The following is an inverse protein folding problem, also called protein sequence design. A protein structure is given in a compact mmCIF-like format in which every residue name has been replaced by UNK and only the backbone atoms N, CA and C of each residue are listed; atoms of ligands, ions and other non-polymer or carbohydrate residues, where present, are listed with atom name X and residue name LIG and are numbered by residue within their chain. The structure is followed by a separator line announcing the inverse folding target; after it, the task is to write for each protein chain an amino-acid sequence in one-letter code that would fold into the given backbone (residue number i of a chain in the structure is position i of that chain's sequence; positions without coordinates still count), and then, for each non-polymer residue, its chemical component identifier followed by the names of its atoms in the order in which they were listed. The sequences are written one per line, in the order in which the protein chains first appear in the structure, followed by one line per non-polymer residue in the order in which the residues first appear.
data_IF_360270538290
#
_entry.id   IF_360270538290
#
_cell.length_a   1.000
_cell.length_b   1.000
_cell.length_c   1.000
_cell.angle_alpha   90.00
_cell.angle_beta   90.00
_cell.angle_gamma   90.00
#
_symmetry.space_group_name_H-M   'P 1'
#
loop_
_entity.id
_entity.type
_entity.pdbx_description
1 polymer ?
#
# COMPACT_ATOMS: atom_id res chain seq x y z
N UNK A 1 -9.96 2.45 -17.17
CA UNK A 1 -10.58 1.76 -15.90
C UNK A 1 -10.05 0.31 -15.87
N UNK A 2 -9.36 0.12 -14.59
CA UNK A 2 -8.49 -1.25 -14.67
C UNK A 2 -8.96 -2.20 -14.82
N UNK A 3 -10.27 -2.49 -14.42
CA UNK A 3 -10.81 -3.38 -14.48
C UNK A 3 -10.86 -4.29 -15.84
N UNK A 4 -10.81 -3.51 -16.99
CA UNK A 4 -11.13 -3.85 -18.22
C UNK A 4 -9.79 -4.16 -18.70
N UNK A 5 -8.61 -4.66 -17.85
CA UNK A 5 -7.12 -4.74 -18.32
C UNK A 5 -6.51 -5.90 -16.98
N UNK A 6 -6.90 -5.73 -16.22
CA UNK A 6 -6.33 -6.46 -14.70
C UNK A 6 -7.57 -7.13 -14.05
N UNK A 7 -7.01 -8.53 -13.66
CA UNK A 7 -8.10 -9.06 -13.07
C UNK A 7 -7.60 -9.43 -11.67
N UNK A 8 -8.37 -10.15 -10.73
CA UNK A 8 -8.18 -9.91 -9.45
C UNK A 8 -6.84 -11.19 -9.09
N UNK A 9 -6.00 -10.49 -7.50
CA UNK A 9 -5.33 -11.47 -7.08
C UNK A 9 -5.97 -12.70 -6.57
N UNK A 10 -4.69 -14.04 -6.66
CA UNK A 10 -5.20 -15.31 -6.08
C UNK A 10 -4.24 -15.99 -5.26
N UNK A 11 -4.13 -16.73 -4.23
CA UNK A 11 -3.25 -17.57 -3.65
C UNK A 11 -2.60 -16.74 -2.23
N UNK A 12 -1.37 -16.61 -2.46
CA UNK A 12 0.04 -16.03 -1.59
C UNK A 12 0.04 -14.72 -1.53
N UNK A 13 -0.89 -13.66 -2.29
CA UNK A 13 -1.36 -12.42 -2.71
C UNK A 13 -1.30 -11.45 -0.99
N UNK A 14 -1.85 -12.62 -0.31
CA UNK A 14 -1.76 -11.94 1.35
C UNK A 14 -1.07 -11.92 2.09
N UNK A 15 0.59 -12.55 1.46
CA UNK A 15 1.65 -12.44 2.24
C UNK A 15 2.18 -11.65 1.56
N UNK A 16 1.88 -9.98 2.18
CA UNK A 16 2.60 -9.19 1.04
C UNK A 16 4.16 -8.73 2.12
N UNK A 17 4.37 -9.28 3.03
CA UNK A 17 5.89 -8.73 3.61
C UNK A 17 6.87 -10.16 3.27
N UNK A 18 8.24 -9.54 2.97
CA UNK A 18 9.08 -10.69 2.58
C UNK A 18 10.77 -10.04 3.96
N UNK A 19 11.46 -11.49 4.52
CA UNK A 19 11.83 -11.36 5.04
C UNK A 19 13.26 -10.66 4.13
N UNK A 20 13.72 -9.89 4.43
CA UNK A 20 15.38 -9.46 3.57
C UNK A 20 16.47 -8.75 4.41
N UNK A 21 17.64 -8.67 3.31
CA UNK A 21 19.08 -8.23 4.18
C UNK A 21 18.85 -6.74 5.27
N UNK A 22 17.86 -6.02 4.61
CA UNK A 22 17.50 -4.52 4.96
C UNK A 22 16.00 -4.86 6.22
N UNK A 23 15.51 -5.92 6.45
CA UNK A 23 14.31 -5.87 7.30
C UNK A 23 13.10 -6.40 6.82
N UNK A 24 11.92 -6.71 7.56
CA UNK A 24 10.58 -7.42 6.77
C UNK A 24 10.24 -5.84 6.04
N UNK A 25 10.22 -6.17 4.51
CA UNK A 25 9.71 -5.59 4.26
C UNK A 25 7.81 -5.73 3.04
N UNK A 26 6.97 -4.62 3.57
CA UNK A 26 6.13 -5.09 2.87
C UNK A 26 5.70 -4.31 1.82
N UNK A 27 4.63 -4.43 0.69
CA UNK A 27 4.16 -3.52 -0.54
C UNK A 27 2.42 -3.86 -0.40
N UNK A 28 2.32 -2.60 -0.99
CA UNK A 28 1.06 -2.45 -1.62
C UNK A 28 0.74 -1.95 -2.60
N UNK A 29 -0.49 -1.70 -2.81
CA UNK A 29 -0.75 -0.66 -4.78
C UNK A 29 -1.98 -0.23 -4.73
N UNK A 30 -1.68 1.12 -5.18
CA UNK A 30 -2.88 2.22 -5.15
C UNK A 30 -4.17 1.98 -3.70
N UNK A 31 -5.52 1.75 -4.42
CA UNK A 31 -6.48 1.62 -3.19
C UNK A 31 -6.21 0.61 -2.21
N UNK A 32 -5.37 -0.62 -2.52
CA UNK A 32 -5.30 -0.95 -1.32
C UNK A 32 -4.72 -0.82 0.00
N UNK A 33 -4.34 0.63 0.08
CA UNK A 33 -4.03 1.48 1.44
C UNK A 33 -5.63 2.12 2.03
N UNK A 34 -6.53 1.74 1.31
CA UNK A 34 -7.76 2.25 2.07
C UNK A 34 -8.63 1.29 2.23
N UNK A 35 -8.15 -0.07 1.99
CA UNK A 35 -8.74 -1.45 2.49
C UNK A 35 -8.47 -1.83 3.93
N UNK A 36 -9.56 -1.44 5.01
CA UNK A 36 -8.80 -1.39 6.34
C UNK A 36 -8.16 -3.11 6.65
N UNK A 37 -9.66 -3.71 6.03
CA UNK A 37 -8.82 -5.43 6.64
C UNK A 37 -7.26 -5.86 5.97
N UNK A 38 -7.80 -5.90 4.78
CA UNK A 38 -6.29 -5.53 3.94
C UNK A 38 -4.88 -5.14 4.27
N UNK A 39 -5.03 -3.96 4.86
CA UNK A 39 -3.96 -3.11 5.96
C UNK A 39 -3.94 -3.79 7.09
N UNK A 40 -5.02 -4.37 7.83
CA UNK A 40 -4.56 -5.03 9.44
C UNK A 40 -3.96 -6.17 9.14
N UNK A 41 -4.49 -7.05 8.01
CA UNK A 41 -3.35 -8.48 7.56
C UNK A 41 -1.89 -7.74 7.54
N UNK A 42 -1.88 -6.96 6.82
CA UNK A 42 0.00 -6.43 6.89
C UNK A 42 0.76 -6.08 7.49
N UNK A 43 -0.11 -4.87 8.54
CA UNK A 43 0.57 -4.72 9.87
C UNK A 43 0.87 -5.52 10.90
N UNK A 44 0.08 -7.08 10.49
CA UNK A 44 -0.40 -8.25 11.57
C UNK A 44 1.12 -8.96 10.96
N UNK A 45 1.70 -8.86 9.91
CA UNK A 45 2.63 -9.58 9.61
C UNK A 45 3.70 -8.98 9.80
N UNK A 46 4.31 -7.57 10.62
CA UNK A 46 5.27 -7.15 11.23
C UNK A 46 6.34 -6.50 10.15
N UNK A 47 5.67 -5.78 9.16
CA UNK A 47 6.53 -4.97 8.38
C UNK A 47 7.44 -3.96 8.95
N UNK A 48 8.55 -3.71 8.77
CA UNK A 48 9.34 -2.63 9.44
C UNK A 48 9.49 -1.42 7.73
N UNK A 49 9.65 -1.60 6.88
CA UNK A 49 9.58 -0.68 5.59
C UNK A 49 8.28 -1.53 5.21
N UNK A 50 7.56 -0.06 4.31
CA UNK A 50 6.49 -0.47 3.67
C UNK A 50 6.67 0.60 2.19
N UNK A 51 6.52 -0.46 1.18
CA UNK A 51 6.25 0.41 -0.48
C UNK A 51 4.89 0.86 -0.71
N UNK A 52 4.52 2.44 -0.62
CA UNK A 52 3.33 2.36 -1.14
C UNK A 52 3.66 3.06 -2.51
N UNK A 53 3.34 2.38 -3.13
CA UNK A 53 3.22 2.46 -4.95
C UNK A 53 1.24 2.58 -5.56
N UNK A 54 1.90 4.14 -6.41
CA UNK A 54 1.08 4.82 -6.45
C UNK A 54 1.24 5.51 -8.18
N UNK A 55 -0.15 5.48 -8.98
CA UNK A 55 -0.05 5.84 -10.43
C UNK A 55 0.09 7.78 -10.23
N UNK A 56 0.88 8.34 -11.62
CA UNK A 56 0.74 9.73 -11.50
C UNK A 56 -0.39 10.09 -11.50
N UNK A 57 -1.11 10.82 -10.28
CA UNK A 57 -2.40 11.57 -10.10
C UNK A 57 -1.95 13.28 -9.97
N UNK A 58 -2.95 13.87 -10.36
CA UNK A 58 -2.84 15.38 -10.16
C UNK A 58 -2.46 16.29 -8.75
N UNK A 59 -1.47 16.82 -8.57
CA UNK A 59 -1.30 17.25 -7.39
C UNK A 59 -2.50 18.18 -6.68
N UNK A 60 -3.51 18.61 -7.51
CA UNK A 60 -4.61 18.63 -7.28
C UNK A 60 -5.99 18.32 -7.34
N UNK A 61 -7.22 18.33 -7.17
CA UNK A 61 -8.44 17.80 -7.90
C UNK A 61 -8.87 18.65 -8.87
N UNK A 62 -9.28 18.22 -9.72
CA UNK A 62 -10.15 19.10 -10.49
C UNK A 62 -11.74 19.07 -10.38
N UNK A 63 -12.34 20.45 -10.98
CA UNK A 63 -13.52 20.64 -9.89
C UNK A 63 -14.38 19.38 -10.31
N UNK A 64 -14.96 19.12 -9.39
CA UNK A 64 -16.00 18.32 -8.78
C UNK A 64 -15.07 16.91 -8.51
N UNK A 65 -14.02 16.91 -8.54
CA UNK A 65 -13.05 15.29 -8.47
C UNK A 65 -12.94 15.30 -7.34
N UNK A 66 -12.66 14.24 -6.94
CA UNK A 66 -12.18 13.76 -5.36
C UNK A 66 -10.38 13.89 -4.94
N UNK A 67 -10.85 14.29 -3.42
CA UNK A 67 -9.63 14.89 -3.26
C UNK A 67 -8.34 13.82 -2.77
N UNK A 68 -9.56 12.76 -2.51
CA UNK A 68 -8.43 11.35 -2.66
C UNK A 68 -7.98 10.68 -3.57
N UNK A 69 -7.76 11.44 -4.64
CA UNK A 69 -7.18 11.18 -5.83
C UNK A 69 -6.57 12.10 -6.25
N UNK A 70 -5.39 12.89 -5.33
CA UNK A 70 -4.96 13.60 -5.57
C UNK A 70 -3.74 13.42 -5.20
N UNK A 71 -2.19 14.06 -5.42
CA UNK A 71 -0.98 13.52 -4.63
C UNK A 71 -1.11 13.99 -3.48
N UNK A 72 -1.39 15.34 -2.70
CA UNK A 72 -2.17 15.56 -1.63
C UNK A 72 -2.64 14.31 -0.98
N UNK A 73 -3.87 13.65 -0.94
CA UNK A 73 -4.73 12.84 -0.63
C UNK A 73 -4.05 11.27 -1.04
N UNK A 74 -2.96 10.86 -1.76
CA UNK A 74 -2.21 9.72 -2.24
C UNK A 74 -0.99 9.97 -1.06
N UNK A 75 -0.26 10.96 -0.42
CA UNK A 75 0.70 10.77 0.45
C UNK A 75 0.12 11.49 1.87
N UNK A 76 -1.10 11.67 2.06
CA UNK A 76 -2.05 11.95 3.22
C UNK A 76 -2.33 10.09 3.86
N UNK A 77 -2.84 9.34 2.64
CA UNK A 77 -3.27 8.17 2.68
C UNK A 77 -2.09 6.79 3.35
N UNK A 78 -0.96 7.37 2.68
CA UNK A 78 0.51 7.05 3.05
C UNK A 78 1.30 7.10 4.15
N UNK A 79 0.94 8.60 4.54
CA UNK A 79 1.29 9.02 5.62
C UNK A 79 0.68 8.45 7.02
N UNK A 80 -0.93 8.46 6.94
CA UNK A 80 -1.62 7.56 7.92
C UNK A 80 -1.59 5.82 8.03
N UNK A 81 -0.90 5.68 6.80
CA UNK A 81 -0.57 3.95 6.76
C UNK A 81 0.93 4.13 7.99
N UNK A 82 1.71 4.90 7.30
CA UNK A 82 2.73 5.01 8.50
C UNK A 82 2.74 4.67 9.83
N UNK A 83 2.08 5.44 10.02
CA UNK A 83 1.04 5.62 11.87
C UNK A 83 0.56 4.01 12.05
N UNK A 84 -0.56 3.74 11.35
CA UNK A 84 -1.03 2.73 11.60
C UNK A 84 0.24 1.91 11.69
N UNK A 85 0.65 1.43 10.77
CA UNK A 85 1.95 0.23 10.83
C UNK A 85 2.83 0.60 11.67
N UNK A 86 3.04 1.15 12.09
CA UNK A 86 4.30 1.76 12.66
C UNK A 86 6.11 1.15 11.89
N UNK A 87 5.61 1.68 10.47
CA UNK A 87 6.66 1.38 9.55
C UNK A 87 7.07 2.47 9.24
N UNK A 88 8.32 2.28 8.32
CA UNK A 88 9.05 3.46 7.33
C UNK A 88 8.50 3.51 6.23
N UNK A 89 7.32 4.12 5.57
CA UNK A 89 6.79 4.38 4.21
C UNK A 89 7.34 4.71 3.43
N UNK A 90 7.58 4.15 1.99
CA UNK A 90 7.79 4.89 0.92
C UNK A 90 6.99 4.89 -0.10
N UNK A 91 6.50 6.30 -0.09
CA UNK A 91 5.89 6.72 -0.87
C UNK A 91 5.89 6.81 -2.17
N UNK A 92 5.71 5.96 -2.81
CA UNK A 92 6.34 6.11 -4.74
C UNK A 92 5.41 6.18 -5.63
N UNK A 93 5.45 7.14 -6.38
CA UNK A 93 4.58 7.88 -7.39
C UNK A 93 5.56 7.67 -9.07
N UNK A 94 5.12 7.31 -9.92
CA UNK A 94 5.41 7.55 -11.34
C UNK A 94 5.71 9.30 -11.37
N UNK A 95 6.08 9.76 -12.53
CA UNK A 95 6.18 11.00 -13.07
C UNK A 95 5.74 10.72 -14.31
N UNK A 96 4.54 11.71 -15.30
CA UNK A 96 4.00 12.01 -16.83
C UNK A 96 5.10 12.90 -17.25
N UNK A 97 5.58 12.48 -18.32
CA UNK A 97 6.19 13.31 -19.39
C UNK A 97 5.88 13.75 -20.46
N UNK A 98 5.81 14.57 -21.19
CA UNK A 98 5.13 15.54 -22.20
C UNK A 98 5.19 14.32 -23.50
N UNK A 99 6.19 13.54 -23.55
CA UNK A 99 6.76 12.07 -24.21
C UNK A 99 5.45 11.19 -24.13
N UNK A 100 5.57 10.79 -23.05
CA UNK A 100 4.50 9.90 -21.99
C UNK A 100 3.05 10.28 -23.11
N UNK A 101 2.89 11.47 -22.77
CA UNK A 101 1.26 11.94 -22.77
C UNK A 101 1.06 11.58 -24.52
N UNK A 102 1.98 12.25 -25.46
CA UNK A 102 2.10 12.05 -26.49
C UNK A 102 1.94 10.59 -26.90
N UNK A 103 2.77 9.60 -26.83
CA UNK A 103 2.88 8.25 -27.12
C UNK A 103 1.79 7.89 -26.88
N UNK A 104 1.13 8.08 -25.37
CA UNK A 104 -0.31 7.26 -25.30
C UNK A 104 -1.39 7.99 -25.30
N UNK A 105 -1.30 9.26 -25.92
CA UNK A 105 -2.60 9.79 -26.94
C UNK A 105 -3.67 10.17 -25.58
N UNK A 106 -3.17 10.23 -24.83
CA UNK A 106 -3.59 10.60 -23.47
C UNK A 106 -4.55 12.40 -23.53
N UNK A 107 -3.73 13.36 -24.49
CA UNK A 107 -4.04 14.61 -23.79
C UNK A 107 -5.10 15.11 -23.61
N UNK A 108 -6.02 14.60 -24.63
CA UNK A 108 -7.70 14.98 -24.78
C UNK A 108 -8.35 13.99 -23.62
N UNK A 109 -8.55 13.15 -22.84
CA UNK A 109 -8.26 12.61 -21.72
C UNK A 109 -8.67 12.82 -20.36
N UNK A 110 -8.84 11.79 -19.65
CA UNK A 110 -9.57 12.88 -18.14
C UNK A 110 -8.66 12.63 -17.36
N UNK A 111 -7.50 11.92 -17.47
CA UNK A 111 -6.17 11.26 -16.70
C UNK A 111 -5.22 11.56 -17.84
N UNK A 112 -4.57 11.49 -16.74
CA UNK A 112 -3.05 11.28 -17.07
C UNK A 112 -2.46 11.66 -18.67
N UNK A 113 -3.28 13.47 -18.37
CA UNK A 113 -3.39 14.22 -20.07
C UNK A 113 -2.51 15.03 -19.51
N UNK A 114 -1.70 15.77 -18.85
CA UNK A 114 -0.43 16.41 -18.71
C UNK A 114 0.67 16.11 -17.85
N UNK A 115 2.03 16.61 -18.23
CA UNK A 115 3.15 16.17 -17.34
C UNK A 115 2.90 16.52 -16.09
N UNK A 116 3.26 15.66 -15.06
CA UNK A 116 3.27 15.62 -13.44
C UNK A 116 2.66 14.25 -13.14
N UNK A 117 2.62 14.66 -11.75
CA UNK A 117 1.57 13.49 -10.92
C UNK A 117 3.05 12.78 -10.00
N UNK A 118 3.97 13.25 -10.05
CA UNK A 118 5.00 13.30 -9.04
C UNK A 118 4.92 13.85 -7.79
N UNK A 119 4.73 12.89 -6.44
CA UNK A 119 4.38 12.91 -5.06
C UNK A 119 5.26 12.35 -4.02
N UNK A 120 6.23 11.64 -4.74
CA UNK A 120 7.24 10.93 -3.89
C UNK A 120 7.57 11.28 -2.76
N UNK A 121 7.59 10.63 -1.85
CA UNK A 121 8.07 10.41 -0.09
C UNK A 121 8.41 9.81 0.56
N UNK A 122 9.32 9.80 1.92
CA UNK A 122 9.46 9.42 2.70
C UNK A 122 8.95 9.38 4.19
N UNK A 123 7.96 8.26 5.02
CA UNK A 123 7.50 8.71 5.67
C UNK A 123 8.18 7.92 7.48
N UNK A 124 8.31 8.28 8.30
CA UNK A 124 8.53 7.58 9.58
C UNK A 124 7.32 6.77 10.11
N UNK A 125 7.51 6.16 10.90
CA UNK A 125 6.84 5.06 11.85
C UNK A 125 5.72 6.11 12.47
N UNK A 126 6.18 7.29 13.00
CA UNK A 126 5.39 8.57 13.28
C UNK A 126 4.83 9.19 12.59
N UNK A 127 4.86 9.00 11.11
CA UNK A 127 4.31 9.68 9.92
C UNK A 127 4.93 11.06 9.57
N UNK A 128 6.02 11.64 10.12
CA UNK A 128 7.13 12.24 9.86
C UNK A 128 7.67 12.29 8.65
N UNK A 129 7.51 13.27 7.85
CA UNK A 129 8.10 13.22 6.43
C UNK A 129 9.57 13.54 6.65
N UNK A 130 10.53 12.70 5.84
CA UNK A 130 11.97 12.92 6.12
C UNK A 130 12.67 13.00 4.92
N UNK A 131 12.02 13.49 4.08
CA UNK A 131 12.39 13.87 2.94
C UNK A 131 11.99 15.22 2.07
N UNK A 132 12.86 15.95 1.61
CA UNK A 132 12.26 17.35 0.85
C UNK A 132 11.34 16.70 -0.56
N UNK A 133 10.46 17.38 -0.94
CA UNK A 133 9.84 17.43 -1.79
C UNK A 133 10.66 17.77 -3.69
N UNK A 134 9.88 16.87 -3.94
CA UNK A 134 10.58 17.06 -5.62
C UNK A 134 9.54 18.21 -6.25
N UNK A 135 9.34 18.79 -7.35
CA UNK A 135 8.28 19.24 -8.24
C UNK A 135 7.73 17.79 -8.90
N UNK A 136 6.46 18.29 -9.03
CA UNK A 136 5.17 17.00 -9.58
C UNK A 136 6.04 16.34 -10.95
N UNK A 137 6.24 17.51 -11.47
CA UNK A 137 7.24 17.34 -13.05
C UNK A 137 8.76 16.40 -13.23
N UNK A 138 9.22 16.48 -12.05
CA UNK A 138 10.75 16.08 -12.17
C UNK A 138 10.81 14.57 -11.52
N UNK A 139 12.07 13.96 -12.53
CA UNK A 139 12.36 12.47 -12.00
C UNK A 139 13.33 12.75 -10.83
N UNK A 140 13.20 12.10 -10.08
CA UNK A 140 14.80 11.92 -9.12
C UNK A 140 14.16 10.56 -7.85
N UNK A 141 15.73 10.50 -7.45
CA UNK A 141 15.33 9.44 -6.49
C UNK A 141 15.82 10.41 -5.13
N UNK A 142 14.71 10.15 -3.85
CA UNK A 142 15.04 10.45 -2.85
C UNK A 142 15.25 9.66 -1.65
N UNK A 143 16.39 10.35 -0.68
CA UNK A 143 16.89 9.67 0.08
C UNK A 143 16.69 10.02 1.75
N UNK A 144 16.66 8.86 2.40
CA UNK A 144 16.42 8.91 3.53
C UNK A 144 17.15 8.33 4.51
N UNK A 145 17.84 8.16 5.85
CA UNK A 145 18.89 7.08 6.82
C UNK A 145 17.57 7.03 7.68
N UNK A 146 17.54 5.95 7.52
CA UNK A 146 16.48 5.23 8.71
C UNK A 146 17.22 4.22 10.16
N UNK A 147 16.59 4.78 11.02
CA UNK A 147 17.02 3.75 12.34
C UNK A 147 15.89 3.43 12.52
N UNK A 148 15.59 1.66 12.32
CA UNK A 148 14.99 0.26 12.55
C UNK A 148 14.60 0.32 13.89
N UNK A 149 15.27 1.79 14.87
CA UNK A 149 14.56 1.23 16.61
C UNK A 149 13.50 2.06 16.65
N UNK A 150 13.43 3.54 16.05
CA UNK A 150 12.20 4.38 15.75
C UNK A 150 10.74 3.62 15.65
N UNK A 151 10.75 2.44 15.19
CA UNK A 151 9.58 1.64 15.10
C UNK A 151 9.23 1.34 16.41
N UNK A 152 10.01 0.86 17.40
CA UNK A 152 9.93 0.55 19.10
C UNK A 152 9.42 2.00 19.75
N UNK A 153 9.62 2.87 19.34
CA UNK A 153 9.54 4.20 20.07
C UNK A 153 7.84 4.41 19.30
N UNK A 154 7.73 4.65 18.52
CA UNK A 154 6.21 4.69 17.76
C UNK A 154 5.24 3.14 18.31
N UNK A 155 5.88 2.28 18.15
CA UNK A 155 4.96 1.04 19.30
C UNK A 155 4.98 0.84 20.56
N UNK A 156 5.84 1.93 21.13
CA UNK A 156 5.61 1.95 22.62
C UNK A 156 4.10 2.72 23.31
N UNK A 157 4.10 4.01 22.17
CA UNK A 157 2.73 4.60 22.58
C UNK A 157 1.39 3.86 21.54
N UNK A 158 1.58 3.44 20.40
CA UNK A 158 0.51 3.07 19.78
C UNK A 158 1.04 1.74 18.59
N UNK A 159 0.61 0.40 18.65
CA UNK A 159 0.77 -0.43 18.43
C UNK A 159 -0.74 -1.80 17.93
N UNK A 160 -0.97 -1.03 16.97
CA UNK A 160 -2.23 -1.28 16.45
C UNK A 160 -2.66 -3.18 16.25
N UNK A 161 -1.52 -3.91 16.19
CA UNK A 161 -1.60 -4.86 16.52
C UNK A 161 -1.33 -6.04 17.59
N UNK A 162 -0.56 -4.72 18.17
CA UNK A 162 -0.06 -5.36 19.56
C UNK A 162 -1.26 -4.98 20.61
N UNK A 163 -1.10 -3.81 21.46
CA UNK A 163 -1.66 -4.20 23.06
C UNK A 163 -2.90 -2.80 22.74
N UNK A 164 -2.70 -2.42 21.36
CA UNK A 164 -3.89 -1.46 21.06
C UNK A 164 -5.13 -2.27 20.33
N UNK A 165 -5.03 -3.47 20.10
CA UNK A 165 -5.62 -4.11 19.26
C UNK A 165 -6.68 -5.21 19.70
N UNK A 166 -6.95 -5.04 20.86
CA UNK A 166 -8.30 -5.41 21.49
C UNK A 166 -8.89 -7.24 21.24
N UNK A 167 -7.76 -8.08 20.86
CA UNK A 167 -8.12 -8.96 20.08
C UNK A 167 -9.10 -10.11 20.96
N UNK A 168 -9.41 -9.49 21.94
CA UNK A 168 -10.76 -10.18 23.13
C UNK A 168 -12.26 -9.65 22.44
N UNK A 169 -12.37 -8.70 21.72
CA UNK A 169 -13.18 -8.19 21.46
C UNK A 169 -13.38 -8.36 19.65
N UNK A 170 -12.22 -7.75 18.89
CA UNK A 170 -12.33 -8.24 17.45
C UNK A 170 -11.28 -8.95 17.08
N UNK A 171 -11.89 -9.37 15.75
CA UNK A 171 -10.68 -10.29 15.04
C UNK A 171 -10.19 -10.61 13.72
N UNK A 172 -9.46 -10.51 13.06
CA UNK A 172 -9.62 -10.67 12.00
C UNK A 172 -9.53 -12.20 11.44
N UNK A 173 -10.69 -12.60 10.55
CA UNK A 173 -10.34 -13.67 9.95
C UNK A 173 -9.89 -13.70 8.54
N UNK A 174 -8.68 -14.50 8.49
CA UNK A 174 -7.95 -14.81 6.43
C UNK A 174 -8.49 -16.09 6.88
N UNK A 175 -8.78 -16.18 5.15
CA UNK A 175 -8.36 -17.58 4.64
C UNK A 175 -7.96 -17.26 3.18
N UNK A 176 -6.31 -18.33 3.14
CA UNK A 176 -5.69 -18.38 2.67
C UNK A 176 -5.95 -19.20 0.92
N UNK A 177 -7.16 -19.95 0.88
CA UNK A 177 -6.81 -20.91 0.32
C UNK A 177 -7.82 -19.87 -1.12
N UNK A 178 -7.17 -20.29 -2.42
CA UNK A 178 -7.51 -20.32 -3.54
C UNK A 178 -9.05 -20.30 -4.01
N UNK A 179 -9.73 -19.19 -4.07
CA UNK A 179 -11.21 -19.55 -4.37
C UNK A 179 -11.39 -20.21 -5.96
N UNK A 180 -11.78 -21.21 -6.03
CA UNK A 180 -11.65 -21.62 -7.70
C UNK A 180 -13.07 -21.18 -7.82
N UNK A 181 -13.69 -20.46 -9.36
CA UNK A 181 -14.64 -20.91 -10.02
C UNK A 181 -16.07 -22.13 -9.34
N UNK A 182 -14.94 -23.04 -10.12
CA UNK A 182 -15.74 -24.35 -9.94
C UNK A 182 -14.85 -25.26 -8.72
N UNK A 183 -15.89 -25.42 -7.65
CA UNK A 183 -15.29 -26.28 -6.54
C UNK A 183 -15.89 -28.15 -6.98
N UNK A 184 -15.21 -28.91 -7.22
CA UNK A 184 -15.83 -30.26 -6.90
C UNK A 184 -15.84 -30.60 -5.35
N UNK A 185 -16.33 -31.62 -5.05
CA UNK A 185 -16.65 -32.13 -3.61
C UNK A 185 -15.67 -32.39 -3.33
N UNK A 186 -14.71 -32.42 -1.45
CA UNK A 186 -13.99 -33.23 -1.53
C UNK A 186 -14.48 -34.46 -1.08
N UNK A 187 -13.16 -35.52 -1.15
CA UNK A 187 -14.33 -36.78 -0.81
C UNK A 187 -13.97 -36.45 0.63
N UNK A 188 -14.98 -37.41 1.19
CA UNK A 188 -14.91 -37.44 2.67
C UNK A 188 -13.84 -38.47 3.17
N UNK A 189 -12.74 -37.97 3.76
CA UNK A 189 -12.28 -38.51 4.44
C UNK A 189 -12.65 -39.47 5.34
N UNK A 190 -13.70 -40.67 5.29
CA UNK A 190 -13.56 -41.35 6.27
C UNK A 190 -12.87 -41.89 7.07
N UNK A 191 -12.02 -41.23 7.96
CA UNK A 191 -11.45 -41.66 9.23
C UNK A 191 -12.11 -42.81 9.68
N UNK A 192 -11.22 -44.18 8.74
CA UNK A 192 -11.02 -45.58 9.25
C UNK A 192 -10.27 -45.76 10.51
N UNK A 193 -9.96 -45.04 11.42
CA UNK A 193 -9.37 -45.51 12.43
C UNK A 193 -10.17 -45.37 13.83
N UNK A 194 -11.21 -45.82 14.16
CA UNK A 194 -11.76 -46.35 15.02
C UNK A 194 -11.27 -47.97 15.30
N UNK A 195 -10.38 -48.52 16.15
CA UNK A 195 -10.37 -49.65 16.75
C UNK A 195 -8.92 -49.41 17.56
#
# INVERSE_FOLDING_TARGET
MERTVFGDSFGDCLDSVADTAVGRVGALNCWEHLQPLLKYHTYSQREQIHVAAWPPLNTEAPEGGLESMTGKGLAATSRVYAMESASFVLHSTSVISQAGVDLMRTGDGDWMNAPGGGSSAIFGPDGKKLTADLPDTEEGILYATIDLDDILQSKAFIDVCGHYSRPDLLWLGVDKQIKRHVRFPRPENHDSDAC
#
